data_IF_231934381799
#
_entry.id   IF_231934381799
#
_cell.length_a   1.000
_cell.length_b   1.000
_cell.length_c   1.000
_cell.angle_alpha   90.00
_cell.angle_beta   90.00
_cell.angle_gamma   90.00
#
_symmetry.space_group_name_H-M   'P 1'
#
loop_
_entity.id
_entity.type
_entity.pdbx_description
1 polymer ?
#
# COMPACT_ATOMS: atom_id res chain seq x y z
N UNK A 1 -0.44 18.73 17.93
CA UNK A 1 0.64 18.67 19.00
C UNK A 1 1.12 17.69 18.00
N UNK A 2 2.66 17.96 18.11
CA UNK A 2 3.24 16.62 17.25
C UNK A 2 3.93 15.92 18.32
N UNK A 3 3.54 14.58 18.61
CA UNK A 3 4.08 13.25 19.47
C UNK A 3 5.49 13.26 19.20
N UNK A 4 6.00 14.20 19.85
CA UNK A 4 7.41 13.97 20.05
C UNK A 4 8.16 12.32 20.97
N UNK A 5 7.62 11.29 20.71
CA UNK A 5 8.30 10.19 20.65
C UNK A 5 9.52 9.78 20.95
N UNK A 6 10.20 9.83 21.79
CA UNK A 6 11.98 9.26 21.54
C UNK A 6 12.23 8.31 20.85
N UNK A 7 11.22 7.25 20.80
CA UNK A 7 11.34 6.15 19.98
C UNK A 7 11.27 6.11 18.67
N UNK A 8 10.57 6.87 18.11
CA UNK A 8 10.27 7.05 16.59
C UNK A 8 10.78 7.56 15.75
N UNK A 9 12.23 8.01 16.14
CA UNK A 9 13.56 7.97 15.40
C UNK A 9 14.59 6.67 15.54
N UNK A 10 14.67 6.06 16.78
CA UNK A 10 14.91 4.82 16.71
C UNK A 10 15.03 3.89 15.03
N UNK A 11 13.96 3.80 14.90
CA UNK A 11 13.44 2.97 13.59
C UNK A 11 14.23 3.52 12.28
N UNK A 12 14.17 5.27 12.11
CA UNK A 12 14.80 5.84 10.75
C UNK A 12 16.46 5.79 10.92
N UNK A 13 16.87 6.06 11.84
CA UNK A 13 18.00 5.72 12.25
C UNK A 13 19.09 4.14 12.17
N UNK A 14 18.02 3.14 12.94
CA UNK A 14 18.50 2.04 11.76
C UNK A 14 18.35 1.60 10.51
N UNK A 15 17.53 1.88 10.05
CA UNK A 15 17.13 1.95 8.42
C UNK A 15 18.17 2.83 7.86
N UNK A 16 18.41 3.75 8.09
CA UNK A 16 19.78 4.70 7.72
C UNK A 16 20.86 3.96 7.77
N UNK A 17 21.21 3.55 8.50
CA UNK A 17 22.66 2.55 8.54
C UNK A 17 22.55 1.16 7.97
N UNK A 18 21.11 0.80 7.80
CA UNK A 18 21.78 -0.77 6.67
C UNK A 18 22.09 0.26 5.55
N UNK A 19 20.79 0.81 4.94
CA UNK A 19 20.57 2.05 3.91
C UNK A 19 22.52 2.19 3.30
N UNK A 20 23.06 2.75 4.45
CA UNK A 20 24.71 3.18 4.18
C UNK A 20 25.74 2.06 3.92
N UNK A 21 25.27 0.90 4.67
CA UNK A 21 26.04 -0.11 4.27
C UNK A 21 25.99 -0.65 3.38
N UNK A 22 24.69 -1.33 2.90
CA UNK A 22 24.53 -2.08 1.29
C UNK A 22 24.74 -0.58 0.41
N UNK A 23 24.64 0.26 0.53
CA UNK A 23 25.19 0.90 -0.38
C UNK A 23 26.81 1.51 -0.82
N UNK A 24 27.40 1.23 0.17
CA UNK A 24 29.40 1.03 0.27
C UNK A 24 29.60 -0.08 0.19
N UNK A 25 28.40 -1.51 0.09
CA UNK A 25 29.05 -2.39 -0.34
C UNK A 25 28.58 -3.03 -1.97
N UNK A 26 28.57 -1.58 -2.70
CA UNK A 26 27.88 -1.23 -3.98
C UNK A 26 26.24 -2.58 -4.12
N UNK A 27 25.42 -2.89 -2.84
CA UNK A 27 24.78 -3.52 -2.80
C UNK A 27 23.20 -2.57 -2.99
N UNK A 28 22.19 -3.01 -3.78
CA UNK A 28 20.75 -2.29 -4.26
C UNK A 28 20.17 -2.53 -3.40
N UNK A 29 19.76 -0.95 -3.16
CA UNK A 29 18.62 -0.08 -1.93
C UNK A 29 17.40 -0.16 -2.88
N UNK A 30 16.62 -0.31 -2.71
CA UNK A 30 15.02 0.21 -3.24
C UNK A 30 14.02 0.17 -1.66
N UNK A 31 13.47 1.22 -1.85
CA UNK A 31 12.72 1.62 -1.22
C UNK A 31 11.17 1.54 -1.63
N UNK A 32 10.21 0.58 -1.17
CA UNK A 32 8.84 0.24 -1.65
C UNK A 32 8.03 0.84 -0.89
N UNK A 33 7.16 2.19 -1.52
CA UNK A 33 5.81 2.48 -0.75
C UNK A 33 4.58 2.01 -0.99
N UNK A 34 4.09 1.45 -0.59
CA UNK A 34 2.84 0.74 -1.04
C UNK A 34 1.22 1.64 -0.50
N UNK A 35 0.21 1.96 -1.17
CA UNK A 35 -0.64 2.62 -1.17
C UNK A 35 -1.47 2.27 0.13
N UNK A 36 -2.72 2.42 -0.16
CA UNK A 36 -4.09 1.52 0.88
C UNK A 36 -4.06 0.42 -0.39
N UNK A 37 -4.43 -0.29 0.37
CA UNK A 37 -4.89 -1.78 -0.60
C UNK A 37 -6.56 -1.11 -0.62
N UNK A 38 -6.55 -1.78 -2.27
CA UNK A 38 -7.58 -1.85 -2.85
C UNK A 38 -8.38 -2.86 -2.80
N UNK A 39 -9.56 -3.10 -2.82
CA UNK A 39 -10.82 -4.13 -2.93
C UNK A 39 -10.91 -4.41 -4.91
N UNK A 40 -10.39 -5.58 -5.04
CA UNK A 40 -10.65 -5.52 -6.48
C UNK A 40 -11.60 -6.41 -6.65
N UNK A 41 -12.67 -6.17 -7.49
CA UNK A 41 -13.93 -6.95 -7.71
C UNK A 41 -15.11 -6.47 -7.96
N UNK A 42 -16.35 -7.69 -7.47
CA UNK A 42 -17.69 -6.59 -7.55
C UNK A 42 -18.05 -6.20 -5.93
N UNK A 43 -17.50 -5.20 -5.99
CA UNK A 43 -17.99 -4.61 -4.26
C UNK A 43 -18.58 -3.36 -4.42
N UNK A 44 -19.18 -2.99 -3.13
CA UNK A 44 -19.74 -1.64 -3.39
C UNK A 44 -19.26 -0.76 -3.20
N UNK A 45 -19.38 0.24 -4.55
CA UNK A 45 -18.57 1.38 -4.87
C UNK A 45 -19.15 2.81 -4.71
N UNK A 46 -19.35 3.51 -3.97
CA UNK A 46 -19.84 4.96 -3.74
C UNK A 46 -20.03 5.80 -5.21
N UNK A 47 -19.70 5.35 -5.98
CA UNK A 47 -20.06 5.75 -7.56
C UNK A 47 -21.61 4.97 -8.35
N UNK A 48 -22.13 5.93 -8.85
CA UNK A 48 -23.60 5.16 -10.01
C UNK A 48 -23.17 4.80 -11.57
N UNK A 49 -24.27 3.92 -11.75
CA UNK A 49 -23.75 3.68 -13.52
C UNK A 49 -25.35 4.01 -13.93
N UNK A 50 -25.87 4.34 -14.80
CA UNK A 50 -27.24 4.10 -15.29
C UNK A 50 -27.45 2.74 -15.87
N UNK A 51 -28.66 2.16 -15.16
CA UNK A 51 -29.34 0.80 -15.46
C UNK A 51 -30.88 1.25 -15.66
N UNK A 52 -31.41 -0.07 -16.06
CA UNK A 52 -32.93 0.10 -16.30
C UNK A 52 -33.37 -0.30 -14.78
N UNK A 53 -34.38 0.53 -14.67
CA UNK A 53 -35.34 1.18 -13.40
C UNK A 53 -35.51 -0.74 -13.28
N UNK A 54 -35.56 -0.99 -11.84
CA UNK A 54 -36.06 -2.54 -11.06
C UNK A 54 -34.12 -3.49 -11.48
N UNK A 55 -33.57 -3.09 -11.69
CA UNK A 55 -32.31 -4.41 -12.50
C UNK A 55 -31.02 -3.57 -11.44
N UNK A 56 -31.37 -3.60 -10.23
CA UNK A 56 -29.42 -3.16 -9.61
C UNK A 56 -28.60 -4.23 -9.73
N UNK A 57 -27.54 -3.87 -9.70
CA UNK A 57 -26.55 -4.63 -9.84
C UNK A 57 -26.15 -5.23 -8.32
N UNK A 58 -26.76 -6.33 -7.76
CA UNK A 58 -26.28 -7.38 -6.85
C UNK A 58 -24.84 -7.06 -6.14
N UNK A 59 -23.82 -6.86 -5.29
CA UNK A 59 -22.55 -6.29 -4.68
C UNK A 59 -22.30 -6.64 -3.71
N UNK A 60 -21.17 -6.88 -3.70
CA UNK A 60 -20.68 -7.52 -2.07
C UNK A 60 -20.48 -6.27 -1.07
N UNK A 61 -21.57 -6.25 -0.21
CA UNK A 61 -21.66 -4.81 0.32
C UNK A 61 -20.56 -5.03 1.53
N UNK A 62 -19.93 -5.89 1.94
CA UNK A 62 -18.58 -5.91 3.17
C UNK A 62 -17.59 -6.36 2.42
N UNK A 63 -16.60 -5.62 2.86
CA UNK A 63 -15.13 -5.75 2.61
C UNK A 63 -14.32 -7.02 2.98
N UNK A 64 -14.95 -7.97 3.31
CA UNK A 64 -13.66 -9.53 3.65
C UNK A 64 -13.37 -10.10 2.80
N UNK A 65 -12.31 -10.17 2.82
CA UNK A 65 -11.46 -10.72 1.62
C UNK A 65 -11.63 -12.11 1.81
N UNK A 66 -11.63 -12.50 0.06
CA UNK A 66 -11.75 -14.01 -0.46
C UNK A 66 -10.49 -14.22 0.18
N UNK A 67 -11.37 -15.75 1.23
CA UNK A 67 -10.23 -16.61 2.21
C UNK A 67 -9.21 -17.07 1.33
N UNK A 68 -8.71 -16.84 -0.06
CA UNK A 68 -7.77 -16.93 -1.10
C UNK A 68 -7.23 -15.48 -1.51
N UNK A 69 -7.53 -14.21 -1.01
CA UNK A 69 -6.72 -13.09 -0.89
C UNK A 69 -6.72 -12.69 -2.45
N UNK A 70 -7.48 -13.20 -3.27
CA UNK A 70 -7.25 -12.93 -5.09
C UNK A 70 -8.21 -11.24 -5.44
N UNK A 71 -8.58 -10.75 -4.18
CA UNK A 71 -9.51 -9.66 -4.74
C UNK A 71 -8.82 -8.40 -3.80
N UNK A 72 -7.54 -8.43 -3.75
CA UNK A 72 -6.54 -6.94 -2.83
C UNK A 72 -5.62 -6.97 -4.02
N UNK A 73 -5.39 -5.34 -4.37
CA UNK A 73 -4.26 -5.25 -4.70
C UNK A 73 -3.90 -4.16 -3.86
N UNK A 74 -2.47 -4.76 -4.14
CA UNK A 74 -1.71 -3.63 -3.17
C UNK A 74 -0.68 -2.74 -4.32
N UNK A 75 -1.20 -1.70 -4.53
CA UNK A 75 -0.13 -0.56 -5.74
C UNK A 75 0.83 -0.24 -4.74
N UNK A 76 2.11 -0.24 -5.50
CA UNK A 76 3.52 0.21 -4.92
C UNK A 76 4.49 1.07 -6.18
N UNK A 77 4.53 1.99 -5.38
CA UNK A 77 6.17 2.63 -6.10
C UNK A 77 7.24 2.29 -5.65
N UNK A 78 8.47 2.17 -6.77
CA UNK A 78 10.05 1.68 -6.70
C UNK A 78 10.53 2.58 -6.54
N UNK A 79 11.53 3.15 -5.66
CA UNK A 79 12.43 4.54 -5.53
C UNK A 79 13.95 3.73 -5.45
N UNK A 80 15.02 3.59 -6.39
CA UNK A 80 15.80 3.35 -6.34
C UNK A 80 16.97 4.26 -5.56
N UNK A 81 17.54 3.90 -4.65
CA UNK A 81 18.33 4.98 -3.61
C UNK A 81 20.11 5.34 -4.36
N UNK A 82 19.90 4.67 -4.89
CA UNK A 82 21.26 4.88 -5.33
C UNK A 82 21.68 5.73 -6.85
N UNK A 83 20.84 5.89 -7.15
CA UNK A 83 21.08 6.73 -8.34
C UNK A 83 20.76 8.37 -8.17
N UNK A 84 21.75 8.78 -7.19
CA UNK A 84 21.41 10.64 -7.35
C UNK A 84 22.59 11.09 -8.14
#
# INVERSE_FOLDING_TARGET
MEDSHPDRDAQFKYITMQVKKFLKDNLPVISVDTKKKELLGNYANKGQEWRKKGSPRKVNGRDFPDPKGKEIGIPYGIYDQGKI
#
